data_IF_123090004014
#
_entry.id   IF_123090004014
#
_cell.length_a   1.000
_cell.length_b   1.000
_cell.length_c   1.000
_cell.angle_alpha   90.00
_cell.angle_beta   90.00
_cell.angle_gamma   90.00
#
_symmetry.space_group_name_H-M   'P 1'
#
loop_
_entity.id
_entity.type
_entity.pdbx_description
1 polymer ?
#
# COMPACT_ATOMS: atom_id res chain seq x y z
N UNK A 1 -29.30 -76.31 -83.72
CA UNK A 1 -30.55 -75.45 -83.86
C UNK A 1 -31.79 -75.65 -82.64
N UNK A 2 -31.38 -74.76 -81.53
CA UNK A 2 -30.42 -73.10 -81.46
C UNK A 2 -31.18 -72.27 -82.09
N UNK A 3 -30.72 -71.41 -81.39
CA UNK A 3 -31.82 -70.24 -82.06
C UNK A 3 -33.12 -69.85 -81.50
N UNK A 4 -33.56 -69.09 -80.38
CA UNK A 4 -33.02 -67.83 -80.10
C UNK A 4 -33.81 -66.77 -80.86
N UNK A 5 -34.95 -65.97 -80.56
CA UNK A 5 -35.35 -64.97 -80.91
C UNK A 5 -36.03 -64.25 -79.47
N UNK A 6 -35.83 -63.10 -79.44
CA UNK A 6 -36.48 -62.74 -77.59
C UNK A 6 -37.59 -62.05 -77.50
N UNK A 7 -38.55 -62.58 -76.27
CA UNK A 7 -39.47 -61.22 -75.94
C UNK A 7 -38.98 -60.57 -74.97
N UNK A 8 -38.48 -59.18 -76.14
CA UNK A 8 -38.32 -57.80 -74.79
C UNK A 8 -39.97 -57.00 -74.81
N UNK A 9 -40.64 -57.61 -73.80
CA UNK A 9 -41.54 -56.62 -73.55
C UNK A 9 -41.45 -55.81 -72.29
N UNK A 10 -42.15 -54.77 -72.07
CA UNK A 10 -42.33 -53.73 -71.05
C UNK A 10 -42.11 -54.36 -69.09
N UNK A 11 -41.27 -53.79 -68.48
CA UNK A 11 -41.54 -53.00 -66.97
C UNK A 11 -40.78 -52.54 -66.41
N UNK A 12 -40.63 -51.41 -67.31
CA UNK A 12 -40.86 -49.70 -66.77
C UNK A 12 -41.57 -49.18 -66.06
N UNK A 13 -41.62 -48.07 -65.25
CA UNK A 13 -42.61 -47.56 -64.28
C UNK A 13 -43.56 -48.35 -63.38
N UNK A 14 -42.28 -49.29 -62.43
CA UNK A 14 -42.75 -49.42 -61.43
C UNK A 14 -42.85 -48.18 -60.47
N UNK A 15 -43.63 -47.71 -59.71
CA UNK A 15 -43.94 -46.65 -59.41
C UNK A 15 -42.91 -46.65 -57.77
N UNK A 16 -42.40 -46.04 -57.53
CA UNK A 16 -40.68 -45.99 -56.62
C UNK A 16 -41.96 -46.46 -55.14
N UNK A 17 -41.98 -47.36 -54.24
CA UNK A 17 -42.86 -47.51 -53.30
C UNK A 17 -43.13 -46.70 -51.89
N UNK A 18 -43.99 -46.45 -51.74
CA UNK A 18 -44.38 -45.55 -50.81
C UNK A 18 -43.16 -45.90 -49.51
N UNK A 19 -43.03 -46.51 -49.23
CA UNK A 19 -41.85 -47.21 -47.82
C UNK A 19 -40.64 -46.80 -48.15
N UNK A 20 -40.15 -46.87 -49.72
CA UNK A 20 -38.78 -46.54 -50.15
C UNK A 20 -38.85 -44.81 -50.12
N UNK A 21 -39.84 -44.27 -50.62
CA UNK A 21 -40.03 -42.67 -50.17
C UNK A 21 -40.04 -42.16 -49.12
N UNK A 22 -40.82 -43.36 -47.78
CA UNK A 22 -40.51 -42.78 -46.84
C UNK A 22 -39.33 -42.98 -45.92
N UNK A 23 -38.28 -43.99 -47.18
CA UNK A 23 -36.99 -43.84 -45.64
C UNK A 23 -36.10 -43.37 -46.50
N UNK A 24 -35.85 -42.97 -47.62
CA UNK A 24 -35.41 -41.78 -48.25
C UNK A 24 -35.51 -40.37 -47.90
N UNK A 25 -37.34 -40.03 -47.73
CA UNK A 25 -37.34 -38.25 -46.92
C UNK A 25 -36.96 -38.33 -45.51
N UNK A 26 -36.80 -39.54 -44.80
CA UNK A 26 -35.83 -39.43 -43.71
C UNK A 26 -34.28 -38.82 -43.58
N UNK A 27 -34.11 -37.51 -43.70
CA UNK A 27 -32.81 -37.44 -43.89
C UNK A 27 -31.47 -38.03 -42.41
N UNK A 28 -31.23 -39.07 -42.86
CA UNK A 28 -29.95 -39.56 -42.25
C UNK A 28 -28.51 -38.72 -41.69
N UNK A 29 -28.94 -37.34 -41.36
CA UNK A 29 -28.30 -36.64 -41.18
C UNK A 29 -27.92 -36.25 -40.10
N UNK A 30 -26.48 -36.58 -39.42
CA UNK A 30 -25.58 -36.66 -37.89
C UNK A 30 -26.77 -35.66 -36.98
N UNK A 31 -28.31 -36.56 -36.76
CA UNK A 31 -28.74 -36.59 -35.68
C UNK A 31 -27.94 -37.11 -34.28
N UNK A 32 -26.71 -38.06 -34.37
CA UNK A 32 -25.89 -38.74 -33.27
C UNK A 32 -25.49 -38.40 -32.19
N UNK A 33 -25.35 -37.05 -31.69
CA UNK A 33 -25.12 -36.59 -30.88
C UNK A 33 -24.95 -34.66 -30.89
N UNK A 34 -25.59 -34.79 -29.64
CA UNK A 34 -25.81 -33.01 -29.31
C UNK A 34 -24.33 -33.37 -28.31
N UNK A 35 -24.20 -31.78 -28.60
CA UNK A 35 -22.84 -30.97 -28.17
C UNK A 35 -23.10 -31.43 -26.34
N UNK A 36 -21.95 -31.32 -25.95
CA UNK A 36 -21.79 -31.52 -24.44
C UNK A 36 -20.97 -30.41 -24.23
N UNK A 37 -21.35 -29.34 -23.02
CA UNK A 37 -20.70 -28.36 -22.07
C UNK A 37 -20.86 -28.50 -20.90
N UNK A 38 -20.05 -27.23 -20.24
CA UNK A 38 -19.69 -27.82 -19.06
C UNK A 38 -20.19 -27.84 -17.65
N UNK A 39 -21.77 -28.29 -18.10
CA UNK A 39 -23.16 -28.68 -17.18
C UNK A 39 -23.62 -29.86 -18.28
N UNK A 40 -23.03 -30.59 -18.80
CA UNK A 40 -24.26 -31.31 -19.97
C UNK A 40 -24.65 -30.85 -21.00
N UNK A 41 -25.49 -31.47 -21.45
CA UNK A 41 -25.68 -31.13 -23.08
C UNK A 41 -26.28 -29.28 -23.53
N UNK A 42 -25.63 -29.14 -24.44
CA UNK A 42 -26.51 -27.67 -25.00
C UNK A 42 -27.86 -28.04 -24.72
N UNK A 43 -28.61 -26.87 -24.39
CA UNK A 43 -29.78 -26.70 -24.14
C UNK A 43 -30.29 -26.03 -25.59
N UNK A 44 -30.06 -25.56 -26.05
CA UNK A 44 -30.31 -24.54 -27.43
C UNK A 44 -30.69 -25.78 -28.76
N UNK A 45 -29.57 -27.07 -28.55
CA UNK A 45 -29.60 -28.00 -29.38
C UNK A 45 -30.66 -29.00 -29.13
N UNK A 46 -30.79 -29.23 -27.64
CA UNK A 46 -31.65 -30.44 -27.24
C UNK A 46 -33.04 -29.81 -27.69
N UNK A 47 -33.94 -28.41 -27.24
CA UNK A 47 -34.65 -27.95 -27.22
C UNK A 47 -35.16 -27.72 -28.76
N UNK A 48 -34.12 -27.71 -30.07
CA UNK A 48 -34.12 -27.25 -31.48
C UNK A 48 -34.74 -28.99 -31.95
N UNK A 49 -34.05 -30.02 -31.48
CA UNK A 49 -34.70 -31.21 -31.48
C UNK A 49 -35.73 -31.76 -31.43
N UNK A 50 -36.26 -31.37 -29.57
CA UNK A 50 -37.39 -31.28 -29.21
C UNK A 50 -38.41 -30.67 -30.18
N UNK A 51 -38.39 -29.57 -30.45
CA UNK A 51 -39.30 -28.90 -31.25
C UNK A 51 -39.61 -29.51 -32.70
N UNK A 52 -38.26 -29.74 -33.19
CA UNK A 52 -38.54 -30.86 -34.66
C UNK A 52 -39.51 -32.16 -34.23
N UNK A 53 -39.26 -32.85 -33.46
CA UNK A 53 -39.65 -34.25 -32.96
C UNK A 53 -41.29 -33.97 -33.24
N UNK A 54 -41.22 -33.35 -32.22
CA UNK A 54 -42.57 -32.47 -31.92
C UNK A 54 -43.99 -32.34 -33.03
N UNK A 55 -42.94 -31.70 -33.98
CA UNK A 55 -43.66 -30.88 -35.34
C UNK A 55 -43.86 -32.32 -36.00
N UNK A 56 -42.69 -33.12 -36.11
CA UNK A 56 -42.96 -34.45 -37.19
C UNK A 56 -44.25 -35.50 -36.11
N UNK A 57 -44.07 -35.48 -35.18
CA UNK A 57 -45.35 -36.35 -34.32
C UNK A 57 -46.64 -35.89 -34.69
N UNK A 58 -46.60 -34.37 -34.53
CA UNK A 58 -47.97 -33.88 -34.99
C UNK A 58 -48.41 -33.58 -36.31
N UNK A 59 -47.41 -34.07 -37.36
CA UNK A 59 -47.57 -34.15 -38.91
C UNK A 59 -47.77 -35.45 -39.13
N UNK A 60 -47.36 -36.69 -38.20
CA UNK A 60 -47.88 -38.09 -38.63
C UNK A 60 -49.43 -38.20 -37.88
N UNK A 61 -49.90 -37.56 -36.59
CA UNK A 61 -50.77 -37.86 -35.75
C UNK A 61 -51.98 -36.77 -37.16
N UNK A 62 -51.98 -35.89 -37.78
CA UNK A 62 -52.64 -35.46 -38.74
C UNK A 62 -52.82 -36.32 -40.12
N UNK A 63 -51.58 -36.95 -40.75
CA UNK A 63 -51.57 -38.11 -41.70
C UNK A 63 -52.67 -39.19 -41.01
N UNK A 64 -52.18 -39.79 -40.32
CA UNK A 64 -52.91 -40.74 -39.24
C UNK A 64 -54.29 -40.40 -39.15
N UNK A 65 -55.05 -39.49 -38.90
CA UNK A 65 -56.15 -38.74 -38.71
C UNK A 65 -56.79 -38.71 -40.10
N UNK A 66 -55.67 -38.39 -41.28
CA UNK A 66 -56.50 -38.20 -42.93
C UNK A 66 -56.47 -39.05 -43.20
N UNK A 67 -55.99 -40.57 -43.07
CA UNK A 67 -55.72 -41.98 -43.23
C UNK A 67 -56.80 -42.51 -42.86
N UNK A 68 -57.40 -42.21 -41.65
CA UNK A 68 -58.60 -42.97 -40.76
C UNK A 68 -60.03 -42.41 -41.67
N UNK A 69 -60.07 -41.00 -41.66
CA UNK A 69 -61.24 -40.15 -42.59
C UNK A 69 -61.50 -41.54 -43.86
N UNK A 70 -60.17 -41.40 -44.52
CA UNK A 70 -60.42 -42.15 -45.93
C UNK A 70 -60.63 -43.44 -46.08
N UNK A 71 -60.18 -43.91 -44.91
CA UNK A 71 -60.53 -45.41 -44.60
C UNK A 71 -62.41 -45.32 -44.20
N UNK A 72 -62.93 -44.94 -43.32
CA UNK A 72 -64.35 -44.38 -43.13
C UNK A 72 -65.46 -44.37 -43.98
N UNK A 73 -64.40 -43.17 -45.40
CA UNK A 73 -65.35 -43.00 -46.37
C UNK A 73 -65.70 -43.54 -47.39
N UNK A 74 -64.18 -44.81 -47.57
CA UNK A 74 -64.05 -45.88 -48.29
C UNK A 74 -65.19 -47.12 -48.11
N UNK A 75 -64.97 -47.20 -46.36
CA UNK A 75 -66.05 -48.19 -46.02
C UNK A 75 -67.70 -47.85 -46.44
N UNK A 76 -67.92 -46.64 -45.92
CA UNK A 76 -69.43 -46.04 -45.99
C UNK A 76 -70.20 -45.64 -47.62
N UNK A 77 -68.95 -45.98 -48.60
CA UNK A 77 -68.84 -45.84 -50.06
C UNK A 77 -69.25 -47.35 -50.29
N UNK A 78 -68.44 -48.38 -49.77
CA UNK A 78 -68.97 -49.75 -49.72
C UNK A 78 -69.79 -50.07 -49.55
N UNK A 79 -70.37 -49.39 -48.37
CA UNK A 79 -72.05 -50.07 -47.98
C UNK A 79 -72.74 -49.67 -48.42
N UNK A 80 -72.64 -48.32 -48.98
CA UNK A 80 -73.56 -47.98 -50.09
C UNK A 80 -74.02 -48.84 -51.42
N UNK A 81 -72.72 -48.99 -52.23
CA UNK A 81 -72.97 -49.76 -53.30
C UNK A 81 -73.49 -51.24 -52.86
N UNK A 82 -73.41 -51.91 -51.88
CA UNK A 82 -73.74 -53.31 -50.68
C UNK A 82 -75.11 -52.64 -50.89
N UNK A 83 -75.99 -51.50 -50.56
CA UNK A 83 -77.46 -51.35 -50.65
C UNK A 83 -78.41 -51.07 -52.03
N UNK A 84 -77.60 -50.74 -52.68
CA UNK A 84 -77.94 -50.45 -54.55
C UNK A 84 -77.81 -51.71 -54.93
N UNK A 85 -77.17 -52.76 -54.57
CA UNK A 85 -77.20 -54.32 -55.11
C UNK A 85 -78.40 -55.07 -54.61
N UNK A 86 -78.53 -55.12 -53.32
CA UNK A 86 -79.42 -55.39 -52.43
C UNK A 86 -80.57 -55.07 -53.06
N UNK A 87 -80.83 -53.73 -53.02
CA UNK A 87 -82.39 -53.38 -53.73
C UNK A 87 -82.84 -53.58 -54.92
N UNK A 88 -81.77 -53.58 -55.89
CA UNK A 88 -81.84 -54.47 -57.16
C UNK A 88 -82.02 -55.56 -57.24
N UNK A 89 -81.61 -56.55 -56.72
CA UNK A 89 -81.71 -57.67 -56.56
C UNK A 89 -82.80 -58.47 -55.71
N UNK A 90 -83.70 -57.66 -54.53
CA UNK A 90 -85.18 -57.45 -54.40
C UNK A 90 -86.04 -56.76 -55.60
N UNK A 91 -85.69 -56.05 -56.21
CA UNK A 91 -86.86 -55.58 -57.31
C UNK A 91 -87.10 -57.11 -58.20
N UNK A 92 -85.63 -57.41 -58.45
CA UNK A 92 -85.85 -58.85 -59.53
C UNK A 92 -86.48 -59.78 -58.72
N UNK A 93 -86.42 -60.05 -57.51
CA UNK A 93 -87.29 -61.37 -56.60
C UNK A 93 -88.23 -61.12 -56.81
N UNK A 94 -88.89 -59.90 -56.72
CA UNK A 94 -90.23 -59.27 -56.75
C UNK A 94 -90.84 -59.26 -58.19
N UNK A 95 -90.44 -58.90 -59.07
CA UNK A 95 -90.62 -59.33 -60.40
C UNK A 95 -90.71 -60.67 -61.40
N UNK A 96 -89.73 -61.38 -60.17
CA UNK A 96 -89.66 -62.85 -60.85
C UNK A 96 -91.05 -63.39 -60.32
N UNK A 97 -91.51 -63.75 -58.86
CA UNK A 97 -92.47 -64.05 -58.11
C UNK A 97 -93.72 -62.99 -59.19
N UNK A 98 -93.93 -61.97 -59.49
CA UNK A 98 -95.06 -61.77 -60.24
C UNK A 98 -95.03 -62.17 -61.52
N UNK A 99 -94.24 -62.66 -62.07
CA UNK A 99 -94.20 -63.25 -63.38
C UNK A 99 -94.72 -64.59 -63.26
N UNK A 100 -93.76 -65.51 -61.92
CA UNK A 100 -94.24 -66.95 -61.83
C UNK A 100 -96.02 -66.83 -61.73
N UNK A 101 -96.62 -65.87 -60.71
CA UNK A 101 -98.27 -65.76 -60.24
C UNK A 101 -99.01 -65.30 -61.43
N UNK A 102 -98.14 -64.86 -62.41
CA UNK A 102 -99.04 -64.27 -63.58
C UNK A 102 -98.82 -65.55 -64.87
N UNK A 103 -98.00 -66.34 -64.58
CA UNK A 103 -97.93 -68.01 -64.95
C UNK A 103 -99.18 -68.35 -64.59
N UNK A 104 -98.79 -68.87 -63.37
CA UNK A 104 -99.92 -69.66 -62.54
C UNK A 104 -101.64 -69.29 -62.74
N UNK A 105 -101.81 -67.92 -62.86
CA UNK A 105 -102.92 -67.27 -63.28
C UNK A 105 -103.17 -67.57 -65.00
N UNK A 106 -102.30 -67.17 -65.67
CA UNK A 106 -103.00 -68.10 -67.21
C UNK A 106 -103.13 -69.47 -67.35
N UNK A 107 -102.31 -70.22 -66.62
CA UNK A 107 -102.71 -72.04 -66.63
C UNK A 107 -104.03 -71.93 -65.68
N UNK A 108 -104.12 -71.17 -64.62
CA UNK A 108 -105.50 -71.12 -64.25
C UNK A 108 -107.09 -70.69 -65.39
N UNK A 109 -106.41 -69.90 -65.90
CA UNK A 109 -107.57 -69.39 -67.38
C UNK A 109 -107.58 -70.55 -67.74
N UNK A 110 -106.54 -70.44 -68.75
CA UNK A 110 -106.81 -72.01 -69.40
C UNK A 110 -106.95 -73.30 -69.28
N UNK A 111 -107.04 -73.56 -68.09
CA UNK A 111 -107.70 -74.62 -67.18
C UNK A 111 -109.40 -74.45 -66.97
N UNK A 112 -109.81 -73.09 -66.73
CA UNK A 112 -111.17 -72.52 -66.97
C UNK A 112 -111.87 -72.90 -68.47
N UNK A 113 -111.02 -72.23 -69.19
CA UNK A 113 -111.65 -72.18 -70.40
C UNK A 113 -111.43 -73.94 -71.16
N UNK A 114 -110.75 -74.93 -70.73
CA UNK A 114 -110.97 -76.17 -70.75
C UNK A 114 -112.14 -76.91 -70.53
N UNK A 115 -112.46 -76.06 -69.41
CA UNK A 115 -113.20 -77.15 -68.51
C UNK A 115 -115.07 -75.94 -68.78
N UNK A 116 -115.02 -75.27 -68.88
CA UNK A 116 -116.57 -74.08 -69.76
C UNK A 116 -116.16 -73.99 -71.09
N UNK A 117 -115.65 -75.04 -71.93
CA UNK A 117 -115.62 -75.49 -73.57
C UNK A 117 -117.12 -76.41 -73.66
N UNK A 118 -117.84 -75.35 -74.47
CA UNK A 118 -118.96 -76.06 -74.83
C UNK A 118 -119.29 -77.51 -75.56
N UNK A 119 -119.69 -78.56 -75.49
CA UNK A 119 -119.66 -79.38 -75.90
C UNK A 119 -120.80 -79.47 -77.17
N UNK A 120 -119.87 -79.17 -78.10
CA UNK A 120 -120.92 -79.26 -79.75
C UNK A 120 -121.48 -80.25 -80.19
N UNK A 121 -122.35 -80.91 -80.15
CA UNK A 121 -123.00 -81.90 -80.68
C UNK A 121 -123.07 -81.34 -82.07
N UNK A 122 -122.41 -82.68 -82.77
CA UNK A 122 -122.80 -82.94 -84.31
C UNK A 122 -121.62 -83.64 -84.93
N UNK A 123 -120.51 -83.17 -85.18
CA UNK A 123 -119.24 -84.21 -85.42
C UNK A 123 -118.77 -84.54 -84.26
N UNK A 124 -117.94 -85.95 -84.77
CA UNK A 124 -117.56 -87.15 -83.72
C UNK A 124 -116.71 -86.45 -82.61
N UNK A 125 -117.37 -86.71 -81.96
CA UNK A 125 -116.95 -85.74 -80.08
C UNK A 125 -116.13 -87.20 -80.03
N UNK A 126 -114.56 -87.39 -79.72
CA UNK A 126 -113.70 -88.25 -79.50
C UNK A 126 -114.75 -88.90 -78.09
N UNK A 127 -115.17 -90.11 -78.11
CA UNK A 127 -115.82 -91.44 -77.39
C UNK A 127 -114.97 -90.91 -75.87
N UNK A 128 -116.05 -91.61 -75.37
CA UNK A 128 -115.63 -91.13 -73.49
C UNK A 128 -114.64 -92.02 -73.21
N UNK A 129 -114.09 -93.12 -73.98
CA UNK A 129 -113.05 -94.21 -73.75
C UNK A 129 -111.97 -93.25 -75.02
N UNK A 130 -112.25 -92.53 -75.91
CA UNK A 130 -110.76 -92.06 -76.54
C UNK A 130 -110.71 -90.68 -75.65
N UNK A 131 -111.67 -89.78 -75.19
CA UNK A 131 -111.35 -88.69 -73.45
C UNK A 131 -110.85 -89.44 -72.99
N UNK A 132 -110.65 -90.85 -71.90
CA UNK A 132 -110.52 -91.31 -71.05
C UNK A 132 -108.99 -91.85 -71.20
N UNK A 133 -108.78 -92.41 -72.83
CA UNK A 133 -107.44 -92.80 -73.84
C UNK A 133 -106.12 -91.37 -73.61
N UNK A 134 -106.80 -90.05 -74.20
CA UNK A 134 -106.46 -88.85 -74.33
C UNK A 134 -105.47 -88.35 -72.71
N UNK A 135 -106.85 -88.32 -71.62
CA UNK A 135 -106.27 -87.66 -70.57
C UNK A 135 -105.23 -89.39 -69.71
N UNK A 136 -105.49 -90.71 -69.78
CA UNK A 136 -104.39 -91.31 -69.35
C UNK A 136 -103.30 -91.22 -70.76
N UNK A 137 -103.49 -90.97 -71.53
CA UNK A 137 -101.88 -90.48 -72.02
C UNK A 137 -101.28 -89.46 -71.74
N UNK A 138 -102.17 -88.41 -71.60
CA UNK A 138 -101.83 -86.99 -70.76
C UNK A 138 -101.11 -87.56 -69.24
N UNK A 139 -101.94 -88.15 -68.90
CA UNK A 139 -101.37 -88.93 -67.56
C UNK A 139 -99.57 -89.56 -67.44
N UNK A 140 -100.24 -90.26 -68.47
CA UNK A 140 -98.75 -91.09 -68.89
C UNK A 140 -97.41 -90.31 -68.79
N UNK A 141 -97.66 -88.92 -70.48
CA UNK A 141 -96.85 -88.32 -70.61
C UNK A 141 -96.45 -87.07 -69.22
N UNK A 142 -97.55 -86.70 -68.59
CA UNK A 142 -96.95 -85.92 -67.31
C UNK A 142 -96.40 -86.26 -66.36
N UNK A 143 -96.53 -87.91 -66.16
CA UNK A 143 -96.08 -89.16 -65.14
C UNK A 143 -94.48 -89.04 -65.64
N UNK A 144 -94.30 -89.17 -67.02
CA UNK A 144 -92.89 -88.87 -67.73
C UNK A 144 -92.09 -87.77 -67.62
N UNK A 145 -93.07 -86.41 -67.75
CA UNK A 145 -92.70 -85.41 -67.74
C UNK A 145 -92.07 -84.96 -66.08
N UNK A 146 -92.58 -85.96 -64.69
CA UNK A 146 -92.45 -85.37 -63.79
C UNK A 146 -91.47 -85.74 -63.28
N UNK A 147 -90.73 -87.52 -64.01
CA UNK A 147 -90.10 -88.35 -63.90
C UNK A 147 -88.71 -87.69 -64.36
N UNK A 148 -88.74 -87.44 -65.46
CA UNK A 148 -87.95 -86.62 -66.02
C UNK A 148 -87.32 -85.39 -65.44
N UNK A 149 -88.17 -84.26 -65.02
CA UNK A 149 -88.17 -83.13 -64.30
C UNK A 149 -87.40 -83.53 -62.91
N UNK A 150 -87.81 -84.55 -62.49
CA UNK A 150 -87.41 -85.47 -60.93
C UNK A 150 -85.90 -85.34 -61.42
N UNK A 151 -85.69 -86.33 -62.72
CA UNK A 151 -84.58 -86.76 -62.27
C UNK A 151 -83.18 -85.79 -63.03
N UNK A 152 -83.97 -84.58 -63.84
CA UNK A 152 -83.39 -83.60 -64.15
C UNK A 152 -83.00 -82.28 -62.53
N UNK A 153 -83.63 -82.56 -61.65
CA UNK A 153 -83.36 -81.72 -60.16
C UNK A 153 -82.42 -82.32 -59.50
N UNK A 154 -81.96 -83.82 -59.38
CA UNK A 154 -81.39 -84.45 -58.73
C UNK A 154 -80.49 -84.59 -59.74
N UNK A 155 -80.17 -85.08 -60.45
CA UNK A 155 -78.58 -84.22 -61.40
C UNK A 155 -78.14 -82.80 -60.80
N UNK A 156 -79.25 -81.96 -61.23
CA UNK A 156 -78.43 -80.52 -60.88
C UNK A 156 -79.08 -80.29 -59.52
N UNK A 157 -78.95 -80.98 -58.30
CA UNK A 157 -79.01 -81.14 -57.18
C UNK A 157 -77.32 -81.64 -56.88
N UNK A 158 -77.09 -82.72 -57.27
CA UNK A 158 -75.80 -83.67 -57.35
C UNK A 158 -74.62 -82.37 -57.83
N UNK A 159 -74.59 -81.93 -59.13
CA UNK A 159 -73.42 -80.85 -59.55
C UNK A 159 -73.64 -79.82 -58.70
N UNK A 160 -74.74 -79.24 -58.35
CA UNK A 160 -74.65 -78.02 -56.97
C UNK A 160 -74.14 -78.59 -55.95
N UNK A 161 -74.03 -79.71 -55.31
CA UNK A 161 -73.36 -80.49 -54.12
C UNK A 161 -72.00 -80.44 -54.89
N UNK A 162 -71.57 -80.99 -55.70
CA UNK A 162 -70.08 -81.40 -55.91
C UNK A 162 -69.46 -80.17 -56.13
N UNK A 163 -69.70 -79.33 -57.17
CA UNK A 163 -69.68 -77.79 -57.26
C UNK A 163 -69.29 -76.88 -55.67
N UNK A 164 -69.92 -76.58 -54.88
CA UNK A 164 -70.16 -76.36 -53.03
C UNK A 164 -69.04 -77.16 -52.48
N UNK A 165 -68.89 -78.72 -52.83
CA UNK A 165 -68.12 -79.66 -52.22
C UNK A 165 -66.25 -79.00 -53.01
N UNK A 166 -66.76 -78.28 -54.10
CA UNK A 166 -65.22 -78.46 -54.68
C UNK A 166 -64.81 -76.64 -54.52
N UNK A 167 -65.43 -75.77 -54.39
CA UNK A 167 -65.40 -74.48 -53.90
C UNK A 167 -64.97 -74.31 -52.71
N UNK A 168 -65.77 -75.14 -51.64
CA UNK A 168 -65.02 -75.31 -50.57
C UNK A 168 -63.78 -76.02 -50.07
N UNK A 169 -63.56 -77.23 -50.73
CA UNK A 169 -61.97 -77.63 -50.79
C UNK A 169 -61.04 -77.07 -51.55
N UNK A 170 -60.99 -75.57 -52.51
CA UNK A 170 -60.47 -74.56 -52.70
C UNK A 170 -60.34 -73.46 -52.04
N UNK A 171 -61.88 -72.79 -51.46
CA UNK A 171 -61.39 -71.80 -50.42
C UNK A 171 -60.72 -72.56 -49.07
N UNK A 172 -61.08 -73.45 -48.89
CA UNK A 172 -60.14 -74.42 -47.60
C UNK A 172 -58.64 -74.28 -48.01
N UNK A 173 -58.09 -75.14 -49.22
CA UNK A 173 -57.03 -74.96 -49.72
C UNK A 173 -56.48 -73.58 -50.15
N UNK A 174 -56.79 -72.55 -50.23
CA UNK A 174 -56.48 -71.18 -50.35
C UNK A 174 -56.12 -70.47 -49.26
N UNK A 175 -57.31 -70.96 -47.80
CA UNK A 175 -56.81 -70.23 -46.64
C UNK A 175 -55.52 -71.18 -45.75
N UNK A 176 -55.44 -72.51 -46.14
CA UNK A 176 -54.04 -73.07 -45.90
C UNK A 176 -53.19 -72.36 -46.59
N UNK A 177 -53.04 -72.07 -47.64
CA UNK A 177 -51.78 -71.05 -48.33
C UNK A 177 -51.71 -70.02 -47.81
N UNK A 178 -52.72 -69.14 -47.78
CA UNK A 178 -52.50 -67.85 -47.24
C UNK A 178 -52.00 -67.73 -45.59
N UNK A 179 -52.57 -68.49 -44.87
CA UNK A 179 -52.12 -68.83 -43.52
C UNK A 179 -50.58 -69.97 -43.26
N UNK A 180 -50.33 -70.33 -44.12
CA UNK A 180 -49.27 -70.71 -43.94
C UNK A 180 -47.85 -69.62 -44.62
N UNK A 181 -48.70 -68.99 -45.19
CA UNK A 181 -47.62 -68.04 -45.94
C UNK A 181 -47.38 -66.29 -44.99
N UNK A 182 -48.64 -66.37 -44.30
CA UNK A 182 -48.58 -65.42 -42.91
C UNK A 182 -47.58 -65.71 -42.16
N UNK A 183 -47.36 -67.03 -41.88
CA UNK A 183 -46.97 -67.69 -40.64
C UNK A 183 -45.35 -67.36 -41.01
N UNK A 184 -45.27 -67.33 -42.32
CA UNK A 184 -43.87 -67.56 -42.80
C UNK A 184 -43.17 -65.99 -42.68
N UNK A 185 -43.81 -65.16 -43.33
CA UNK A 185 -43.71 -63.55 -43.36
C UNK A 185 -43.73 -63.46 -41.82
N UNK A 186 -44.22 -63.54 -40.62
CA UNK A 186 -44.04 -63.00 -39.33
C UNK A 186 -42.87 -64.08 -38.24
N UNK A 187 -42.57 -65.36 -39.49
CA UNK A 187 -40.94 -65.58 -38.72
C UNK A 187 -40.14 -65.26 -39.38
N UNK A 188 -39.63 -64.56 -40.48
CA UNK A 188 -39.03 -63.80 -41.21
C UNK A 188 -38.68 -62.39 -40.54
N UNK A 189 -39.62 -61.90 -40.21
CA UNK A 189 -39.94 -60.81 -39.68
C UNK A 189 -39.27 -60.61 -38.05
N UNK A 190 -40.14 -61.57 -37.86
CA UNK A 190 -39.26 -62.12 -35.98
C UNK A 190 -37.47 -62.26 -36.07
N UNK A 191 -37.05 -63.11 -36.94
CA UNK A 191 -35.74 -63.71 -36.55
C UNK A 191 -35.37 -62.49 -37.77
N UNK A 192 -35.70 -60.99 -38.71
CA UNK A 192 -34.90 -60.03 -38.69
C UNK A 192 -34.97 -59.48 -37.61
N UNK A 193 -35.87 -58.61 -36.88
CA UNK A 193 -36.00 -58.25 -35.57
C UNK A 193 -34.86 -58.84 -34.65
N UNK A 194 -34.96 -59.80 -34.37
CA UNK A 194 -33.94 -60.77 -33.80
C UNK A 194 -32.60 -60.64 -33.67
N UNK A 195 -32.28 -60.73 -35.14
CA UNK A 195 -30.91 -60.31 -35.48
C UNK A 195 -30.46 -58.66 -35.60
N UNK A 196 -31.64 -57.66 -35.68
CA UNK A 196 -31.45 -56.21 -35.61
C UNK A 196 -31.56 -56.17 -34.37
N UNK A 197 -32.04 -56.50 -33.23
CA UNK A 197 -31.90 -56.53 -31.86
C UNK A 197 -30.42 -56.64 -31.01
N UNK A 198 -30.12 -58.07 -31.81
CA UNK A 198 -28.77 -58.45 -31.02
C UNK A 198 -27.51 -57.63 -31.71
N UNK A 199 -27.74 -57.10 -33.18
CA UNK A 199 -26.96 -55.95 -33.80
C UNK A 199 -26.90 -54.62 -32.95
N UNK A 200 -27.54 -54.29 -32.51
CA UNK A 200 -28.32 -53.03 -31.74
C UNK A 200 -27.80 -53.00 -30.66
N UNK A 201 -27.90 -54.41 -29.53
CA UNK A 201 -26.90 -54.43 -28.26
C UNK A 201 -25.36 -54.66 -28.37
N UNK A 202 -24.90 -55.49 -29.57
CA UNK A 202 -23.58 -55.66 -29.67
C UNK A 202 -23.16 -53.75 -30.05
N UNK A 203 -23.87 -53.04 -30.70
CA UNK A 203 -23.35 -52.05 -31.08
C UNK A 203 -23.05 -51.17 -29.77
N UNK A 204 -24.27 -50.82 -28.96
CA UNK A 204 -24.48 -50.23 -27.30
C UNK A 204 -23.34 -50.57 -26.64
N UNK A 205 -23.27 -52.22 -26.40
CA UNK A 205 -22.16 -52.48 -25.84
C UNK A 205 -20.35 -52.14 -26.28
N UNK A 206 -20.57 -51.97 -27.46
CA UNK A 206 -19.27 -51.43 -27.88
C UNK A 206 -19.29 -50.27 -27.74
N UNK A 207 -20.05 -49.53 -28.03
CA UNK A 207 -19.86 -48.01 -27.70
C UNK A 207 -19.95 -47.43 -25.66
N UNK A 208 -20.64 -48.48 -24.96
CA UNK A 208 -20.68 -48.50 -23.61
C UNK A 208 -19.11 -48.60 -23.21
N UNK A 209 -18.77 -49.67 -23.85
CA UNK A 209 -17.03 -49.93 -23.52
C UNK A 209 -15.89 -48.91 -24.04
N UNK A 210 -16.21 -48.82 -25.20
CA UNK A 210 -15.46 -47.20 -26.02
C UNK A 210 -15.63 -46.03 -24.86
N UNK A 211 -16.68 -45.73 -24.06
CA UNK A 211 -17.00 -44.84 -23.24
C UNK A 211 -16.11 -45.05 -21.77
N UNK A 212 -15.95 -45.86 -21.43
CA UNK A 212 -15.99 -46.64 -20.12
C UNK A 212 -14.24 -46.63 -20.72
N UNK A 213 -13.43 -46.81 -21.30
CA UNK A 213 -12.06 -46.83 -22.09
C UNK A 213 -12.11 -45.05 -21.83
N UNK A 214 -12.97 -44.51 -22.64
CA UNK A 214 -12.55 -43.15 -22.45
C UNK A 214 -11.91 -42.47 -20.97
N UNK A 215 -13.38 -43.06 -20.24
CA UNK A 215 -13.34 -42.53 -18.87
C UNK A 215 -12.12 -42.65 -18.41
N UNK A 216 -11.77 -43.88 -18.30
CA UNK A 216 -10.53 -44.49 -17.79
C UNK A 216 -9.01 -43.80 -17.98
N UNK A 217 -9.09 -43.52 -19.46
CA UNK A 217 -8.11 -42.64 -20.03
C UNK A 217 -7.92 -41.31 -19.52
N UNK A 218 -9.13 -40.18 -19.45
CA UNK A 218 -9.21 -39.48 -18.72
C UNK A 218 -8.93 -38.88 -17.24
N UNK A 219 -9.23 -40.42 -16.93
CA UNK A 219 -8.89 -40.06 -15.46
C UNK A 219 -7.47 -40.59 -14.97
N UNK A 220 -6.92 -41.50 -15.58
CA UNK A 220 -5.28 -41.65 -15.49
C UNK A 220 -4.52 -40.19 -16.21
N UNK A 221 -4.99 -39.51 -17.09
CA UNK A 221 -4.41 -38.22 -17.66
C UNK A 221 -4.80 -37.36 -16.25
N UNK A 222 -5.73 -37.17 -15.86
CA UNK A 222 -6.29 -36.01 -14.71
C UNK A 222 -5.09 -36.82 -13.55
N UNK A 223 -5.31 -37.65 -13.18
CA UNK A 223 -4.19 -38.00 -12.47
C UNK A 223 -2.79 -38.03 -12.98
N UNK A 224 -2.08 -38.09 -13.99
CA UNK A 224 -0.60 -37.81 -14.30
C UNK A 224 -0.50 -36.23 -13.88
N UNK A 225 -1.51 -35.68 -14.52
CA UNK A 225 -1.64 -33.82 -14.31
C UNK A 225 -1.72 -33.21 -12.83
N UNK A 226 -2.34 -34.38 -12.17
CA UNK A 226 -2.13 -33.83 -10.89
C UNK A 226 -0.54 -34.17 -10.20
N UNK A 227 -0.43 -35.48 -10.45
CA UNK A 227 1.41 -35.75 -9.95
C UNK A 227 2.22 -34.46 -10.17
N UNK A 228 2.36 -34.53 -11.73
CA UNK A 228 3.07 -33.09 -11.96
C UNK A 228 2.93 -31.82 -11.61
N UNK A 229 1.69 -31.49 -11.43
CA UNK A 229 1.41 -30.00 -10.46
C UNK A 229 1.98 -30.09 -9.33
N UNK A 230 1.62 -31.55 -8.64
CA UNK A 230 2.18 -31.77 -7.52
C UNK A 230 3.49 -31.34 -7.13
N UNK A 231 4.65 -31.87 -7.84
CA UNK A 231 5.56 -32.01 -8.26
C UNK A 231 6.57 -30.66 -8.20
N UNK A 232 5.23 -29.91 -9.50
CA UNK A 232 5.63 -28.47 -9.97
C UNK A 232 5.74 -27.67 -8.16
N UNK A 233 4.51 -27.71 -7.61
CA UNK A 233 3.71 -26.79 -6.26
C UNK A 233 5.02 -27.18 -5.08
N UNK A 234 5.66 -28.72 -5.27
CA UNK A 234 6.89 -29.30 -4.17
C UNK A 234 7.95 -28.31 -4.76
N UNK A 235 8.61 -28.41 -6.07
CA UNK A 235 9.99 -27.79 -6.89
C UNK A 235 9.79 -26.27 -6.26
N UNK A 236 8.55 -25.82 -6.48
CA UNK A 236 8.33 -23.88 -6.33
C UNK A 236 8.45 -23.47 -4.97
N UNK A 237 7.83 -24.64 -3.72
CA UNK A 237 8.01 -24.00 -2.29
C UNK A 237 9.31 -24.65 -2.09
N UNK A 238 10.10 -25.59 -2.89
CA UNK A 238 11.70 -25.82 -2.23
C UNK A 238 12.42 -24.49 -2.79
N UNK A 239 12.15 -23.74 -4.29
CA UNK A 239 12.75 -23.29 -4.59
C UNK A 239 12.71 -21.82 -3.46
N UNK A 240 11.32 -21.26 -3.30
CA UNK A 240 11.44 -19.84 -2.38
C UNK A 240 11.24 -20.00 -1.02
N UNK A 241 11.35 -21.10 -0.73
CA UNK A 241 12.25 -21.54 1.22
C UNK A 241 13.60 -21.62 0.78
N UNK A 242 14.54 -21.91 -0.80
CA UNK A 242 15.74 -21.81 -0.56
C UNK A 242 16.12 -20.12 -1.00
N UNK A 243 15.44 -19.52 -1.79
CA UNK A 243 15.42 -18.16 -2.18
C UNK A 243 15.22 -17.25 -0.62
N UNK A 244 14.54 -17.71 0.14
CA UNK A 244 14.03 -16.83 2.10
C UNK A 244 14.97 -17.24 2.39
N UNK A 245 15.17 -18.32 2.27
CA UNK A 245 16.44 -19.03 3.61
C UNK A 245 18.00 -18.29 2.84
N UNK A 246 18.41 -17.73 1.78
CA UNK A 246 19.75 -17.00 1.10
C UNK A 246 19.34 -15.30 1.02
N UNK A 247 17.88 -15.11 1.12
CA UNK A 247 18.49 -13.68 1.56
C UNK A 247 18.16 -13.32 2.88
N UNK A 248 17.39 -14.25 3.97
CA UNK A 248 17.68 -13.90 5.19
C UNK A 248 19.18 -14.00 5.21
N UNK A 249 20.12 -15.18 4.71
CA UNK A 249 21.94 -15.28 5.18
C UNK A 249 22.11 -14.21 4.71
N UNK A 250 22.12 -13.37 3.47
CA UNK A 250 22.53 -12.18 2.95
C UNK A 250 22.13 -11.34 3.73
N UNK A 251 21.04 -10.58 4.10
CA UNK A 251 20.98 -9.23 5.61
C UNK A 251 21.50 -9.81 6.31
N UNK A 252 21.35 -11.07 7.11
CA UNK A 252 22.03 -11.19 8.55
C UNK A 252 23.74 -10.84 8.04
N UNK A 253 24.07 -10.89 6.91
CA UNK A 253 25.61 -11.09 6.86
C UNK A 253 25.34 -9.24 6.78
N UNK A 254 24.75 -8.10 6.08
CA UNK A 254 24.69 -6.73 5.92
C UNK A 254 24.22 -6.42 7.24
N UNK A 255 23.70 -7.03 8.05
CA UNK A 255 23.27 -6.27 9.92
C UNK A 255 24.60 -6.48 10.49
N UNK A 256 25.15 -7.81 9.84
CA UNK A 256 26.88 -7.88 11.13
C UNK A 256 27.65 -6.93 10.57
N UNK A 257 28.15 -7.10 9.43
CA UNK A 257 28.78 -5.75 8.81
C UNK A 257 28.40 -4.16 9.21
N UNK A 258 27.20 -3.99 8.98
CA UNK A 258 26.78 -2.67 9.39
C UNK A 258 26.99 -2.20 10.85
N UNK A 259 26.89 -3.35 11.98
CA UNK A 259 27.20 -3.79 13.30
C UNK A 259 28.89 -3.58 13.51
N UNK A 260 29.29 -4.06 12.96
CA UNK A 260 31.16 -4.42 13.03
C UNK A 260 31.72 -2.52 12.51
N UNK A 261 31.21 -1.93 11.29
CA UNK A 261 31.33 -0.30 10.89
C UNK A 261 30.82 0.36 12.03
N UNK A 262 29.57 0.22 12.75
CA UNK A 262 29.08 0.92 13.75
C UNK A 262 30.57 0.78 15.06
N UNK A 263 30.49 -0.24 15.30
CA UNK A 263 31.67 -0.50 16.08
C UNK A 263 33.41 0.57 16.03
N UNK A 264 33.92 0.02 14.55
CA UNK A 264 34.59 1.22 13.90
C UNK A 264 34.43 2.60 13.95
N UNK A 265 33.55 3.13 13.93
CA UNK A 265 33.17 4.05 14.00
C UNK A 265 33.57 4.81 15.60
N UNK A 266 32.67 3.98 16.52
CA UNK A 266 32.62 3.87 18.05
C UNK A 266 34.05 4.34 18.47
N UNK A 267 34.79 3.18 17.52
CA UNK A 267 36.01 3.58 18.59
C UNK A 267 36.97 4.10 17.55
N UNK A 268 36.76 5.02 16.56
CA UNK A 268 37.68 6.28 16.03
C UNK A 268 36.90 7.72 16.63
N UNK A 269 35.33 7.69 17.45
CA UNK A 269 35.03 8.48 18.77
C UNK A 269 35.36 8.77 19.51
N UNK A 270 35.48 7.74 20.08
CA UNK A 270 36.10 7.48 21.64
C UNK A 270 37.52 7.73 21.39
N UNK A 271 38.69 7.69 20.11
CA UNK A 271 39.85 7.87 20.05
C UNK A 271 39.96 9.30 20.10
N UNK A 272 39.29 10.18 19.41
CA UNK A 272 39.50 11.44 18.90
C UNK A 272 38.76 12.40 19.95
N UNK A 273 37.33 12.00 21.01
CA UNK A 273 37.14 12.40 22.47
C UNK A 273 38.29 12.44 23.37
N UNK A 274 39.10 11.56 23.27
CA UNK A 274 40.08 10.78 24.17
C UNK A 274 41.29 11.57 24.01
N UNK A 275 41.97 12.11 22.69
CA UNK A 275 42.46 12.84 21.84
C UNK A 275 42.62 14.37 22.26
N UNK A 276 41.46 14.70 22.46
CA UNK A 276 40.74 15.87 22.58
C UNK A 276 40.66 16.66 24.00
N UNK A 277 40.29 15.40 24.79
CA UNK A 277 40.26 15.30 26.50
C UNK A 277 41.92 15.70 26.80
N UNK A 278 42.87 15.07 26.04
CA UNK A 278 44.55 14.86 26.43
C UNK A 278 44.71 16.42 25.48
N UNK A 279 44.40 16.73 24.72
CA UNK A 279 44.98 18.21 23.69
C UNK A 279 43.82 19.38 25.04
N UNK A 280 43.07 19.52 25.40
CA UNK A 280 41.93 20.26 26.12
C UNK A 280 43.02 20.36 27.54
N UNK A 281 43.13 18.82 27.90
CA UNK A 281 44.29 19.02 29.96
C UNK A 281 45.58 19.63 29.13
N UNK A 282 45.88 19.45 27.83
CA UNK A 282 47.61 19.88 28.09
C UNK A 282 46.83 21.46 27.73
N UNK A 283 46.22 22.28 27.22
CA UNK A 283 45.72 23.48 26.69
C UNK A 283 45.56 24.46 27.94
N UNK A 284 44.48 23.30 28.91
CA UNK A 284 44.42 23.98 30.72
C UNK A 284 45.77 24.15 31.44
N UNK A 285 46.65 23.47 31.16
CA UNK A 285 47.38 23.22 31.83
C UNK A 285 48.70 23.92 31.52
N UNK A 286 48.59 24.41 30.59
CA UNK A 286 49.28 25.59 29.87
C UNK A 286 49.02 27.15 30.63
N UNK A 287 47.72 26.91 30.07
CA UNK A 287 46.72 28.12 30.52
C UNK A 287 46.83 28.82 32.23
N UNK A 288 46.37 27.42 33.19
CA UNK A 288 47.09 27.12 34.35
C UNK A 288 48.70 27.64 34.47
N UNK A 289 49.44 27.25 34.03
CA UNK A 289 50.97 27.30 34.22
C UNK A 289 51.36 29.03 33.62
N UNK A 290 50.09 29.26 32.66
CA UNK A 290 50.78 31.15 32.24
C UNK A 290 49.96 31.81 33.20
N UNK A 291 48.74 31.41 33.76
CA UNK A 291 48.40 32.67 34.99
C UNK A 291 49.04 31.66 36.09
N UNK A 292 49.94 31.19 36.88
CA UNK A 292 50.58 31.17 37.79
C UNK A 292 51.67 31.88 37.60
N UNK A 293 52.46 31.99 36.15
CA UNK A 293 53.56 32.92 36.07
C UNK A 293 53.20 34.19 35.91
N UNK A 294 51.69 34.57 35.44
CA UNK A 294 51.29 36.15 35.51
C UNK A 294 51.22 36.43 37.13
N UNK A 295 50.53 35.89 38.30
CA UNK A 295 50.56 35.83 39.72
C UNK A 295 51.68 36.08 40.06
N UNK A 296 52.73 35.29 39.59
CA UNK A 296 53.86 35.38 40.37
C UNK A 296 54.65 36.86 39.82
N UNK A 297 54.58 36.56 38.73
CA UNK A 297 55.60 38.44 38.20
C UNK A 297 54.81 39.25 38.97
N UNK A 298 53.73 39.28 38.68
CA UNK A 298 52.46 40.21 39.72
C UNK A 298 52.74 40.44 41.08
N UNK A 299 53.05 39.39 41.78
CA UNK A 299 53.73 38.69 43.20
C UNK A 299 55.08 39.68 43.27
N UNK A 300 55.50 39.50 42.69
CA UNK A 300 57.27 40.04 42.25
C UNK A 300 57.61 41.64 42.53
N UNK A 301 57.25 41.94 41.33
CA UNK A 301 56.29 42.99 41.38
C UNK A 301 56.18 44.01 42.26
N UNK A 302 54.69 43.36 43.23
CA UNK A 302 54.33 43.82 44.22
C UNK A 302 55.31 43.84 45.40
N UNK A 303 55.96 42.85 45.69
CA UNK A 303 57.28 42.76 46.57
C UNK A 303 58.30 43.38 46.44
N UNK A 304 58.84 43.57 44.93
CA UNK A 304 59.95 44.92 44.72
C UNK A 304 59.68 45.65 44.87
N UNK A 305 58.40 46.34 44.53
CA UNK A 305 57.57 47.73 45.17
C UNK A 305 57.43 48.09 46.20
N UNK A 306 57.02 47.32 47.25
CA UNK A 306 57.12 46.92 49.09
C UNK A 306 58.77 47.04 49.63
N UNK A 307 59.99 46.43 48.55
CA UNK A 307 61.36 46.36 49.11
C UNK A 307 61.60 47.76 48.59
N UNK A 308 61.10 48.45 47.47
CA UNK A 308 61.77 49.75 46.96
C UNK A 308 60.90 51.09 47.89
N UNK A 309 59.67 50.95 48.09
CA UNK A 309 58.96 51.87 49.09
C UNK A 309 59.66 51.67 50.73
N UNK A 310 60.28 50.41 51.33
CA UNK A 310 60.72 50.16 52.27
C UNK A 310 62.36 50.62 52.18
N UNK A 311 62.91 50.71 51.07
CA UNK A 311 64.09 51.22 50.95
C UNK A 311 63.83 52.84 50.86
N UNK A 312 63.13 53.86 49.89
CA UNK A 312 62.99 54.40 50.07
C UNK A 312 62.39 55.14 51.69
N UNK A 313 61.84 54.49 52.15
CA UNK A 313 61.27 55.23 53.80
C UNK A 313 62.45 54.86 54.97
N UNK A 314 63.17 53.89 54.81
CA UNK A 314 64.78 53.91 55.46
C UNK A 314 65.58 54.80 55.18
N UNK A 315 65.30 55.34 53.78
CA UNK A 315 66.67 56.17 53.29
C UNK A 315 65.87 57.61 53.87
N UNK A 316 64.64 57.79 54.08
CA UNK A 316 63.98 58.81 54.64
C UNK A 316 64.46 59.30 56.17
N UNK A 317 64.37 58.06 56.77
CA UNK A 317 64.32 57.44 58.81
C UNK A 317 65.89 57.93 58.32
N UNK A 318 66.84 57.56 57.50
CA UNK A 318 68.32 57.90 58.06
C UNK A 318 68.71 59.65 57.46
N UNK A 319 67.69 60.19 56.28
CA UNK A 319 67.91 61.48 56.12
C UNK A 319 67.26 62.36 57.49
N UNK A 320 66.27 61.70 58.14
CA UNK A 320 65.80 62.92 59.49
C UNK A 320 66.61 62.09 60.63
N UNK A 321 67.19 61.04 60.84
CA UNK A 321 67.93 60.59 61.72
C UNK A 321 69.04 62.01 61.54
N UNK A 322 69.89 62.01 60.37
CA UNK A 322 71.09 62.77 59.64
C UNK A 322 70.99 64.26 60.52
N UNK A 323 69.62 65.43 59.53
CA UNK A 323 68.82 66.38 59.84
C UNK A 323 68.89 66.43 61.25
N UNK A 324 68.10 65.65 61.54
CA UNK A 324 67.93 66.09 63.23
C UNK A 324 69.28 65.96 63.70
N UNK A 325 70.15 65.01 63.51
CA UNK A 325 71.74 65.36 64.83
C UNK A 325 72.77 66.32 63.85
N UNK A 326 72.56 67.01 62.55
CA UNK A 326 72.56 68.17 62.16
C UNK A 326 72.59 69.78 62.83
N UNK A 327 70.85 69.35 63.04
CA UNK A 327 70.50 70.18 63.73
C UNK A 327 71.06 70.41 65.33
N UNK A 328 70.85 69.36 66.16
CA UNK A 328 71.93 69.21 67.44
C UNK A 328 73.40 69.63 67.36
N UNK A 329 74.08 69.41 66.32
CA UNK A 329 75.26 69.45 66.22
C UNK A 329 75.22 71.34 66.25
N UNK A 330 74.38 72.18 64.91
CA UNK A 330 74.30 73.32 64.81
C UNK A 330 74.09 74.10 66.42
N UNK A 331 72.76 73.47 67.07
CA UNK A 331 72.36 74.05 68.26
C UNK A 331 73.71 73.96 69.21
N UNK A 332 74.25 72.75 69.79
CA UNK A 332 75.58 72.42 70.53
C UNK A 332 76.70 73.69 70.13
N UNK A 333 77.14 73.91 69.11
CA UNK A 333 77.91 74.95 68.55
C UNK A 333 77.33 76.67 68.68
N UNK A 334 76.30 76.63 68.30
CA UNK A 334 75.90 77.93 68.76
C UNK A 334 75.82 77.93 70.58
N UNK A 335 75.10 76.86 70.97
CA UNK A 335 75.33 76.87 72.91
C UNK A 335 77.19 77.53 72.68
N UNK A 336 77.92 76.50 72.46
CA UNK A 336 79.74 76.81 72.73
C UNK A 336 79.72 78.34 72.27
N UNK A 337 79.65 78.56 71.11
CA UNK A 337 79.45 80.08 70.82
C UNK A 337 79.13 81.02 71.79
N UNK A 338 78.12 80.82 71.87
CA UNK A 338 76.76 81.94 73.32
C UNK A 338 77.66 81.71 74.68
N UNK A 339 78.74 80.50 75.24
CA UNK A 339 78.82 80.04 76.00
C UNK A 339 80.67 81.28 76.05
N UNK A 340 80.95 81.06 74.97
CA UNK A 340 82.30 82.03 74.69
C UNK A 340 82.02 83.48 74.35
N UNK A 341 81.41 83.92 74.13
CA UNK A 341 80.83 85.17 74.09
C UNK A 341 80.47 86.03 75.24
N UNK A 342 79.63 85.32 76.36
CA UNK A 342 79.60 85.57 77.57
C UNK A 342 81.17 84.89 78.33
N UNK A 343 81.69 84.28 78.32
CA UNK A 343 83.38 84.32 78.85
C UNK A 343 84.14 85.51 78.64
N UNK A 344 84.38 86.05 77.02
CA UNK A 344 84.97 86.52 76.86
C UNK A 344 84.12 88.11 77.15
N UNK A 345 83.25 88.03 77.21
CA UNK A 345 82.25 89.63 78.02
C UNK A 345 83.16 89.73 79.53
N UNK A 346 82.53 88.02 80.25
CA UNK A 346 82.98 88.31 81.57
C UNK A 346 84.95 88.84 81.93
N UNK A 347 85.39 88.32 80.90
CA UNK A 347 87.03 88.65 80.87
C UNK A 347 87.46 90.24 80.71
N UNK A 348 85.85 90.57 80.08
CA UNK A 348 86.62 91.70 79.81
C UNK A 348 86.21 92.99 80.31
N UNK A 349 84.82 92.57 81.15
CA UNK A 349 84.40 93.35 82.40
C UNK A 349 85.45 92.86 84.10
N UNK A 350 85.37 91.60 84.11
CA UNK A 350 86.93 91.53 84.84
C UNK A 350 88.17 92.51 84.74
N UNK A 351 88.71 92.66 83.98
CA UNK A 351 89.38 93.66 83.12
C UNK A 351 89.67 95.22 83.45
N UNK A 352 88.20 94.49 82.69
CA UNK A 352 87.64 96.89 83.25
C UNK A 352 87.64 96.78 84.74
N UNK A 353 87.32 95.69 85.72
CA UNK A 353 86.94 95.96 87.14
C UNK A 353 88.63 95.97 88.18
N UNK A 354 89.37 95.03 87.23
CA UNK A 354 91.15 95.02 88.07
C UNK A 354 91.78 96.36 87.22
N UNK A 355 91.63 96.77 86.33
CA UNK A 355 91.50 98.33 85.62
C UNK A 355 91.46 99.32 86.51
N UNK A 356 90.23 99.23 87.09
CA UNK A 356 89.17 100.51 87.75
C UNK A 356 90.10 100.31 89.41
N UNK A 357 90.45 98.97 90.22
CA UNK A 357 90.80 98.85 90.87
C UNK A 357 92.33 98.49 90.94
N UNK A 358 93.19 98.65 89.76
CA UNK A 358 94.45 99.43 89.72
C UNK A 358 94.75 100.61 89.77
N UNK A 359 94.03 101.36 89.11
CA UNK A 359 94.19 102.56 89.33
C UNK A 359 93.75 103.68 90.38
N UNK A 360 92.46 103.23 91.56
CA UNK A 360 91.93 103.53 92.51
C UNK A 360 93.40 103.02 93.60
N UNK A 361 93.74 102.50 93.37
CA UNK A 361 94.65 101.65 94.38
C UNK A 361 95.86 102.49 94.42
N UNK A 362 96.38 102.60 92.86
CA UNK A 362 97.41 103.78 92.50
C UNK A 362 97.59 105.18 93.02
N UNK A 363 96.43 105.73 92.82
CA UNK A 363 95.83 106.72 93.32
C UNK A 363 95.60 107.42 94.67
N UNK A 364 95.21 106.02 95.30
CA UNK A 364 95.42 106.21 97.37
C UNK A 364 96.51 106.14 97.41
N UNK A 365 97.81 105.23 96.53
CA UNK A 365 99.50 105.33 97.04
C UNK A 365 100.03 106.95 96.74
N UNK A 366 99.62 107.29 95.37
CA UNK A 366 100.28 108.59 94.84
C UNK A 366 99.85 110.05 96.05
N UNK A 367 98.69 109.90 96.25
CA UNK A 367 97.91 110.82 97.62
C UNK A 367 98.77 110.58 98.75
N UNK A 368 98.58 109.09 99.27
CA UNK A 368 99.36 108.87 100.80
C UNK A 368 101.11 109.51 100.02
N UNK A 369 101.59 108.95 99.01
CA UNK A 369 103.49 109.80 98.97
C UNK A 369 103.24 111.36 98.74
N UNK A 370 102.23 111.54 98.30
CA UNK A 370 101.86 113.36 98.69
C UNK A 370 102.10 113.90 99.52
N UNK A 371 101.26 113.04 101.04
CA UNK A 371 101.24 113.45 102.21
C UNK A 371 102.36 112.94 103.01
N UNK A 372 103.32 112.09 102.69
CA UNK A 372 104.74 111.95 103.12
C UNK A 372 105.51 112.93 102.56
N UNK A 373 105.75 113.07 101.47
CA UNK A 373 106.66 114.53 100.84
C UNK A 373 106.57 115.54 100.96
N UNK A 374 104.91 116.23 101.43
CA UNK A 374 104.51 117.74 102.18
C UNK A 374 105.32 117.76 103.89
N UNK A 375 105.19 116.52 105.01
CA UNK A 375 105.53 116.03 105.89
C UNK A 375 107.03 116.56 105.99
N UNK A 376 108.14 115.89 104.67
CA UNK A 376 109.27 116.12 104.54
C UNK A 376 110.13 117.34 104.63
N UNK A 377 108.75 117.90 103.59
CA UNK A 377 109.11 119.35 102.97
C UNK A 377 109.34 120.13 104.09
N UNK A 378 108.34 120.23 105.42
CA UNK A 378 108.03 120.95 106.52
C UNK A 378 109.70 120.58 107.63
N UNK A 379 109.89 119.26 107.17
CA UNK A 379 111.51 119.20 107.97
C UNK A 379 112.73 119.98 107.20
N UNK A 380 111.98 119.65 106.19
CA UNK A 380 113.49 120.30 105.30
C UNK A 380 113.60 122.17 105.58
N UNK A 381 112.58 122.85 106.09
CA UNK A 381 112.52 124.19 105.81
C UNK A 381 112.70 124.31 107.51
N UNK A 382 112.54 123.31 108.37
CA UNK A 382 112.90 123.95 109.61
C UNK A 382 114.25 123.89 110.16
N UNK A 383 114.97 122.54 108.68
CA UNK A 383 116.49 122.85 109.12
C UNK A 383 117.40 123.94 108.01
N UNK A 384 116.79 124.24 107.16
CA UNK A 384 117.61 125.90 106.53
C UNK A 384 116.75 126.61 107.01
N UNK A 385 116.09 127.02 107.89
CA UNK A 385 116.07 128.35 108.63
C UNK A 385 117.21 128.29 109.54
N UNK A 386 117.83 127.48 110.50
CA UNK A 386 119.17 127.58 110.84
C UNK A 386 120.50 127.64 110.07
N UNK A 387 120.49 127.08 108.85
CA UNK A 387 121.64 127.01 108.11
C UNK A 387 121.73 128.80 107.59
N UNK A 388 120.57 129.69 106.91
CA UNK A 388 120.10 131.02 106.47
C UNK A 388 120.66 132.07 107.32
N UNK A 389 120.92 131.66 108.62
CA UNK A 389 121.75 132.81 109.61
C UNK A 389 122.96 133.37 109.50
N UNK A 390 123.77 132.61 109.30
CA UNK A 390 125.45 132.36 109.09
C UNK A 390 125.88 133.09 108.66
N UNK A 391 125.51 132.80 107.00
CA UNK A 391 126.43 133.40 105.79
C UNK A 391 125.72 134.51 104.73
N UNK A 392 125.66 135.11 105.17
CA UNK A 392 125.34 136.47 104.80
C UNK A 392 124.96 136.49 102.94
N UNK A 393 124.05 136.79 102.52
CA UNK A 393 123.72 137.77 100.99
C UNK A 393 124.64 138.14 100.28
N UNK A 394 124.10 138.59 99.22
CA UNK A 394 122.75 138.48 98.77
C UNK A 394 122.37 138.07 97.65
N UNK A 395 121.13 138.31 96.82
CA UNK A 395 120.57 138.34 94.96
C UNK A 395 120.17 137.39 94.24
N UNK A 396 118.75 137.34 93.64
CA UNK A 396 118.78 136.67 92.66
C UNK A 396 118.24 135.23 91.95
N UNK A 397 117.23 135.02 91.64
CA UNK A 397 115.74 135.36 90.74
C UNK A 397 115.84 134.75 89.75
N UNK A 398 114.36 133.54 89.70
CA UNK A 398 113.05 133.48 88.80
C UNK A 398 114.03 132.33 87.56
N UNK A 399 112.94 131.99 86.55
CA UNK A 399 111.74 132.02 86.18
C UNK A 399 111.32 130.33 85.69
N UNK A 400 109.61 130.01 85.49
CA UNK A 400 108.96 129.62 84.40
C UNK A 400 109.25 128.24 83.64
N UNK A 401 108.24 127.86 82.87
CA UNK A 401 106.65 127.23 82.80
C UNK A 401 106.04 126.93 81.66
N UNK A 402 104.69 126.17 81.87
CA UNK A 402 103.32 126.22 81.06
C UNK A 402 103.24 124.89 80.08
N UNK A 403 102.68 124.05 79.97
CA UNK A 403 100.71 124.43 79.66
C UNK A 403 99.44 123.58 78.64
N UNK A 404 98.78 123.43 78.50
CA UNK A 404 98.16 123.08 77.68
C UNK A 404 96.78 121.86 78.02
N UNK A 405 95.99 121.37 76.95
CA UNK A 405 94.71 120.84 76.37
C UNK A 405 93.93 120.09 75.85
N UNK A 406 92.60 119.48 75.68
CA UNK A 406 91.85 118.94 74.62
C UNK A 406 90.84 118.07 75.01
N UNK A 407 89.92 117.56 74.42
CA UNK A 407 88.71 117.35 74.64
C UNK A 407 87.67 116.52 73.64
N UNK A 408 86.38 115.63 73.56
CA UNK A 408 85.86 115.24 72.41
C UNK A 408 84.79 113.90 72.88
N UNK A 409 83.51 114.22 72.21
CA UNK A 409 82.40 113.05 72.38
C UNK A 409 81.95 111.95 70.88
N UNK A 410 80.66 111.58 70.97
CA UNK A 410 79.87 111.19 71.63
C UNK A 410 78.73 110.03 71.38
N UNK A 411 77.12 109.53 71.46
CA UNK A 411 76.46 108.45 71.34
C UNK A 411 75.23 108.36 70.41
N UNK A 412 74.08 107.52 70.98
CA UNK A 412 72.91 107.25 70.26
C UNK A 412 73.10 106.18 68.86
N UNK A 413 72.13 105.58 68.58
CA UNK A 413 70.14 104.97 69.36
C UNK A 413 69.50 104.25 68.01
N UNK A 414 68.43 103.51 68.63
CA UNK A 414 67.37 103.12 68.31
C UNK A 414 66.69 102.08 66.99
N UNK A 415 65.82 101.35 67.13
CA UNK A 415 64.69 100.90 66.94
C UNK A 415 64.25 101.05 65.22
N UNK A 416 63.29 99.68 65.43
CA UNK A 416 61.92 99.46 63.97
C UNK A 416 62.01 98.27 62.84
N UNK A 417 60.90 98.09 62.43
CA UNK A 417 60.54 97.00 61.77
C UNK A 417 59.65 97.37 60.09
N UNK A 418 58.57 96.33 59.64
CA UNK A 418 58.02 96.37 58.96
C UNK A 418 58.93 95.69 57.29
N UNK A 419 58.28 95.26 56.19
CA UNK A 419 56.94 94.99 55.18
C UNK A 419 57.35 93.89 53.94
N UNK A 420 55.98 93.29 53.43
CA UNK A 420 54.80 93.68 52.71
C UNK A 420 53.95 92.63 52.20
N UNK A 421 52.97 92.59 51.26
CA UNK A 421 52.09 91.46 50.54
C UNK A 421 53.02 91.10 49.51
N UNK A 422 52.67 90.31 48.39
CA UNK A 422 50.96 89.95 47.80
C UNK A 422 51.25 88.42 46.23
N UNK A 423 49.98 88.22 46.10
CA UNK A 423 48.73 88.41 45.35
C UNK A 423 48.18 86.53 44.84
N UNK A 424 46.74 87.08 44.53
CA UNK A 424 46.02 85.68 43.67
C UNK A 424 45.16 86.73 42.10
N UNK A 425 44.37 86.20 41.63
CA UNK A 425 44.01 84.39 41.72
C UNK A 425 43.39 83.90 40.28
N UNK A 426 42.47 82.60 40.28
CA UNK A 426 41.83 82.07 39.45
C UNK A 426 41.84 81.24 37.71
N UNK A 427 41.18 80.43 37.20
CA UNK A 427 39.90 79.89 37.29
C UNK A 427 39.81 78.65 36.10
N UNK A 428 38.64 77.87 36.12
CA UNK A 428 37.86 77.02 35.70
C UNK A 428 36.47 76.70 35.69
N UNK A 429 35.55 75.45 34.91
CA UNK A 429 36.35 74.28 34.72
C UNK A 429 35.23 73.82 33.21
N UNK A 430 35.18 72.35 33.03
CA UNK A 430 34.39 72.17 31.67
C UNK A 430 34.41 70.55 31.97
N UNK A 431 32.94 69.88 31.38
CA UNK A 431 32.89 68.42 31.06
C UNK A 431 31.85 68.26 30.56
N UNK A 432 31.62 67.20 29.41
CA UNK A 432 30.63 66.21 29.87
C UNK A 432 30.36 64.42 29.26
N UNK A 433 29.92 63.79 29.45
CA UNK A 433 29.04 62.58 29.02
C UNK A 433 29.39 62.18 27.74
N UNK A 434 29.50 60.86 27.37
CA UNK A 434 28.73 59.41 27.68
C UNK A 434 28.20 58.51 27.04
N UNK A 435 27.28 57.38 27.15
CA UNK A 435 26.34 56.28 26.40
C UNK A 435 27.53 54.96 26.45
N UNK A 436 26.98 54.13 26.58
CA UNK A 436 26.78 52.31 26.23
C UNK A 436 25.90 51.90 26.15
N UNK A 437 25.61 50.89 25.12
CA UNK A 437 24.50 50.06 24.76
C UNK A 437 24.75 48.60 24.31
N UNK A 438 23.76 48.09 25.49
CA UNK A 438 23.84 46.00 24.39
C UNK A 438 22.51 45.74 24.08
N UNK A 439 22.42 45.27 23.22
CA UNK A 439 20.91 44.48 22.93
C UNK A 439 21.34 42.80 23.00
N UNK A 440 20.87 42.04 23.49
CA UNK A 440 19.46 41.17 23.43
C UNK A 440 19.50 39.95 22.70
N UNK A 441 19.17 39.54 22.95
CA UNK A 441 18.64 37.59 22.57
C UNK A 441 17.79 37.71 21.47
N UNK A 442 17.54 36.86 20.33
CA UNK A 442 16.88 35.76 20.34
C UNK A 442 16.99 34.92 19.90
N UNK A 443 16.39 34.20 20.92
CA UNK A 443 16.27 32.37 20.10
C UNK A 443 14.90 31.99 19.09
N UNK A 444 14.97 31.35 18.64
CA UNK A 444 13.58 30.97 17.95
C UNK A 444 13.56 29.65 17.48
N UNK A 445 12.80 28.63 17.73
CA UNK A 445 12.47 27.28 18.19
C UNK A 445 11.96 26.56 16.73
N UNK A 446 12.34 25.21 16.64
CA UNK A 446 11.97 24.86 15.38
C UNK A 446 10.87 23.71 15.82
N UNK A 447 9.63 24.11 15.44
CA UNK A 447 8.17 22.99 15.56
C UNK A 447 7.87 22.56 13.89
N UNK A 448 8.02 21.98 13.22
CA UNK A 448 7.76 21.19 11.91
C UNK A 448 6.44 19.90 11.76
N UNK A 449 5.31 19.85 12.00
CA UNK A 449 4.58 19.01 12.25
C UNK A 449 2.88 19.63 11.19
N UNK A 450 3.05 18.74 10.26
CA UNK A 450 1.75 18.28 9.49
C UNK A 450 1.92 17.04 8.59
N UNK A 451 1.10 16.36 8.57
CA UNK A 451 0.91 15.36 7.22
C UNK A 451 1.50 14.83 6.15
N UNK A 452 1.14 14.05 5.39
CA UNK A 452 1.51 13.48 4.17
C UNK A 452 -0.02 13.71 3.51
N UNK A 453 -0.47 14.25 2.19
CA UNK A 453 -0.99 14.02 1.22
C UNK A 453 -0.95 12.90 0.53
N UNK A 454 -2.35 12.06 0.14
CA UNK A 454 -2.19 10.87 -0.99
C UNK A 454 -1.95 10.81 -2.46
N UNK A 455 -1.75 9.61 -2.29
CA UNK A 455 -1.22 9.50 -3.52
C UNK A 455 -2.40 8.29 -4.50
N UNK A 456 -3.00 9.13 -5.41
CA UNK A 456 -4.51 7.86 -5.87
C UNK A 456 -3.54 7.38 -7.20
N UNK A 457 -3.52 5.84 -7.41
CA UNK A 457 -3.29 5.16 -8.66
C UNK A 457 -4.38 5.30 -9.57
N UNK A 458 -3.97 5.62 -10.74
CA UNK A 458 -4.68 5.49 -11.57
C UNK A 458 -4.83 4.22 -12.37
N UNK A 459 -5.91 2.92 -13.05
CA UNK A 459 -6.20 1.89 -13.01
C UNK A 459 -6.27 2.05 -14.52
N UNK A 460 -5.02 2.05 -15.51
CA UNK A 460 -5.34 1.80 -17.10
C UNK A 460 -6.12 0.41 -17.55
N UNK A 461 -7.13 0.77 -18.00
CA UNK A 461 -7.71 -0.82 -18.86
C UNK A 461 -7.36 -1.04 -20.04
N UNK A 462 -6.65 -2.17 -20.12
CA UNK A 462 -6.01 -2.65 -21.68
C UNK A 462 -7.60 -2.92 -22.48
N UNK A 463 -7.96 -2.26 -23.49
CA UNK A 463 -9.37 -2.42 -24.14
C UNK A 463 -8.62 -3.61 -25.02
N UNK A 464 -9.16 -4.80 -25.15
CA UNK A 464 -8.44 -6.00 -26.05
C UNK A 464 -9.49 -5.61 -27.10
N UNK A 465 -8.34 -6.14 -28.46
CA UNK A 465 -8.71 -5.52 -29.81
C UNK A 465 -8.60 -6.83 -30.77
N UNK A 466 -10.06 -7.48 -30.69
CA UNK A 466 -10.02 -8.57 -31.49
C UNK A 466 -10.82 -8.23 -32.96
N UNK A 467 -10.32 -8.26 -34.07
CA UNK A 467 -10.97 -8.53 -35.81
C UNK A 467 -10.06 -9.27 -36.22
N UNK A 468 -10.35 -10.43 -36.70
CA UNK A 468 -9.70 -11.26 -37.99
C UNK A 468 -10.63 -11.87 -38.44
#
# INVERSE_FOLDING_TARGET
MSESSGTADRDGERSPDFFDQLIETTPRDAQGAFTVGFRGYDKGEVDAALATLRSQLQKAAADLAGAKSREADAVDAVRAEEREAREALESELTAATAKASEAEQQVATLTSELVDAPQADGEEAPSRQQFEAILRVAEEQANVLIQNAAVQADRLMTSAREEVTAQRAEAQADAERITAQAQRDADQVRLKMDTEYTAHEARVEREAAHAAEKVNQAAQEATAIRTEAEKGAAALRSLVTRETTQLRADAEREVREMNARVLEFEETLTRRQDDAQQEFLVLHNQAVAHAERITNDANEQVSASLEHAQRISARAEDYERLTRSQAQAIEADAQVRARETLERARAKSQKIVDSVTGHTTAVLRDAEDRTRQLRWQQQQLTSFMAEVRELIRPDGIFSDDGASSGVGEDAESAEDATTTAAEFPSEAPASPEGTFLGDEVLEDELDDDRPLEKITIDVVETKKKSSK
#
